data_IF_159971700244
#
_entry.id   IF_159971700244
#
_cell.length_a   1.000
_cell.length_b   1.000
_cell.length_c   1.000
_cell.angle_alpha   90.00
_cell.angle_beta   90.00
_cell.angle_gamma   90.00
#
_symmetry.space_group_name_H-M   'P 1'
#
loop_
_entity.id
_entity.type
_entity.pdbx_description
1 polymer ?
#
# COMPACT_ATOMS: atom_id res chain seq x y z
N UNK A 1 32.21 -10.51 21.39
CA UNK A 1 30.65 -10.92 21.45
C UNK A 1 29.76 -9.53 21.38
N UNK A 2 29.35 -8.83 20.98
CA UNK A 2 28.55 -7.72 21.16
C UNK A 2 26.89 -7.93 21.57
N UNK A 3 26.88 -7.87 23.12
CA UNK A 3 25.47 -8.29 23.49
C UNK A 3 24.12 -7.26 22.74
N UNK A 4 23.37 -8.29 22.11
CA UNK A 4 22.09 -7.94 21.75
C UNK A 4 21.52 -7.10 22.40
N UNK A 5 21.58 -6.09 21.90
CA UNK A 5 20.74 -4.91 22.41
C UNK A 5 19.49 -4.98 23.14
N UNK A 6 18.67 -4.89 24.07
CA UNK A 6 17.32 -5.65 24.68
C UNK A 6 16.43 -4.55 23.77
N UNK A 7 15.31 -5.20 22.83
CA UNK A 7 14.73 -4.17 21.89
C UNK A 7 13.26 -3.31 22.91
N UNK A 8 14.33 -1.92 23.24
CA UNK A 8 13.67 -0.94 23.87
C UNK A 8 12.33 -0.49 23.00
N UNK A 9 10.98 -0.41 23.20
CA UNK A 9 10.35 -0.01 22.30
C UNK A 9 10.39 1.64 22.68
N UNK A 10 10.16 2.59 21.37
CA UNK A 10 10.77 3.97 21.18
C UNK A 10 9.43 4.23 21.55
N UNK A 11 9.60 5.58 22.36
CA UNK A 11 8.78 6.38 23.04
C UNK A 11 8.21 6.76 22.01
N UNK A 12 6.62 7.40 22.89
CA UNK A 12 5.21 8.01 21.83
C UNK A 12 6.14 9.37 21.29
N UNK A 13 6.86 10.42 22.28
CA UNK A 13 7.24 11.56 21.56
C UNK A 13 8.63 11.40 20.80
N UNK A 14 9.30 10.20 21.06
CA UNK A 14 10.60 9.84 19.76
C UNK A 14 10.01 9.50 18.36
N UNK A 15 8.73 8.36 18.52
CA UNK A 15 7.74 8.10 17.16
C UNK A 15 7.28 9.29 16.21
N UNK A 16 6.61 10.38 17.08
CA UNK A 16 6.41 11.14 16.63
C UNK A 16 7.44 12.81 15.83
N UNK A 17 8.67 12.34 16.16
CA UNK A 17 9.39 13.42 15.74
C UNK A 17 10.30 12.75 14.81
N UNK A 18 10.32 10.97 14.66
CA UNK A 18 10.51 10.32 13.57
C UNK A 18 9.70 10.37 12.58
N UNK A 19 8.15 10.40 12.75
CA UNK A 19 7.24 10.34 11.96
C UNK A 19 7.53 12.04 10.81
N UNK A 20 7.77 13.01 12.11
CA UNK A 20 8.06 14.42 11.50
C UNK A 20 8.72 14.44 10.51
N UNK A 21 10.16 13.78 10.69
CA UNK A 21 11.06 13.75 9.80
C UNK A 21 10.82 12.82 8.62
N UNK A 22 10.07 11.99 8.84
CA UNK A 22 9.85 11.23 7.74
C UNK A 22 9.04 11.65 6.66
N UNK A 23 8.29 12.48 6.58
CA UNK A 23 7.22 13.09 6.09
C UNK A 23 7.71 14.43 5.38
N UNK A 24 8.72 15.01 6.05
CA UNK A 24 9.59 15.66 5.45
C UNK A 24 10.45 15.33 4.28
N UNK A 25 10.57 13.88 4.49
CA UNK A 25 11.79 13.36 3.60
C UNK A 25 11.62 11.78 3.49
N UNK A 26 11.58 10.81 3.06
CA UNK A 26 11.43 9.09 3.26
C UNK A 26 12.81 8.68 3.34
N UNK A 27 14.10 9.63 2.79
CA UNK A 27 15.24 9.15 1.66
C UNK A 27 15.78 9.25 3.54
N UNK A 28 16.77 8.68 4.84
CA UNK A 28 17.08 9.03 5.54
C UNK A 28 18.79 9.22 5.24
N UNK A 29 19.66 10.48 4.65
CA UNK A 29 20.30 10.80 4.76
C UNK A 29 21.74 10.45 5.67
N UNK A 30 22.86 9.98 5.76
CA UNK A 30 23.74 9.91 6.91
C UNK A 30 23.60 11.31 7.98
N UNK A 31 24.22 12.27 7.13
CA UNK A 31 24.07 13.65 8.24
C UNK A 31 22.75 13.67 9.14
N UNK A 32 21.72 13.49 8.05
CA UNK A 32 19.88 13.89 8.98
C UNK A 32 20.01 12.54 10.25
N UNK A 33 20.44 10.80 9.91
CA UNK A 33 20.35 9.87 11.00
C UNK A 33 21.39 10.52 12.34
N UNK A 34 22.57 11.29 11.84
CA UNK A 34 23.34 11.78 12.98
C UNK A 34 22.55 12.45 13.67
N UNK A 35 22.11 13.03 13.13
CA UNK A 35 21.19 14.78 13.99
C UNK A 35 19.60 13.53 14.69
N UNK A 36 19.29 13.14 14.01
CA UNK A 36 17.84 12.55 14.33
C UNK A 36 18.58 11.75 15.69
N UNK A 37 19.41 10.57 15.79
CA UNK A 37 19.97 10.03 16.59
C UNK A 37 20.36 10.90 18.08
N UNK A 38 21.16 12.11 17.36
CA UNK A 38 21.71 12.67 18.80
C UNK A 38 20.60 13.60 19.45
N UNK A 39 19.16 14.01 18.53
CA UNK A 39 18.43 14.58 19.34
C UNK A 39 17.39 13.86 19.96
N UNK A 40 17.27 12.29 19.26
CA UNK A 40 16.63 11.36 20.30
C UNK A 40 17.48 10.76 21.29
N UNK A 41 18.38 10.70 21.51
CA UNK A 41 19.16 10.20 22.23
C UNK A 41 19.28 8.60 22.17
N UNK A 42 19.48 8.10 20.59
CA UNK A 42 18.99 6.70 20.05
C UNK A 42 20.36 6.41 19.28
N UNK A 43 20.36 5.07 19.15
CA UNK A 43 21.66 5.01 18.53
C UNK A 43 21.13 4.84 16.29
N UNK A 44 22.05 5.33 15.73
CA UNK A 44 21.48 5.61 14.74
C UNK A 44 21.04 4.42 13.68
N UNK A 45 21.53 3.34 14.08
CA UNK A 45 21.14 1.84 13.99
C UNK A 45 19.40 2.07 14.30
N UNK A 46 18.74 2.25 15.59
CA UNK A 46 17.19 1.96 15.80
C UNK A 46 17.06 2.98 14.51
N UNK A 47 17.47 4.27 14.49
CA UNK A 47 17.30 5.20 13.79
C UNK A 47 16.92 4.73 12.08
N UNK A 48 18.01 3.86 11.42
CA UNK A 48 18.21 3.23 10.47
C UNK A 48 16.70 1.77 10.29
N UNK A 49 16.78 1.69 11.35
CA UNK A 49 15.69 0.05 10.60
C UNK A 49 14.32 0.65 11.47
N UNK A 50 14.04 1.93 11.92
CA UNK A 50 12.65 2.55 12.17
C UNK A 50 12.59 2.96 10.82
N UNK A 51 13.22 3.77 10.42
CA UNK A 51 12.48 4.05 8.77
C UNK A 51 12.68 3.24 8.11
N UNK A 52 13.23 2.15 7.63
CA UNK A 52 12.90 0.60 7.09
C UNK A 52 11.88 0.25 6.96
N UNK A 53 11.65 -0.12 8.49
CA UNK A 53 9.92 -0.55 8.87
C UNK A 53 8.89 0.46 8.62
N UNK A 54 8.94 1.75 8.46
CA UNK A 54 7.98 2.71 8.25
C UNK A 54 7.69 3.08 6.51
N UNK A 55 8.85 2.87 5.68
CA UNK A 55 8.74 2.46 4.74
C UNK A 55 8.21 0.99 3.64
N UNK A 56 8.16 -0.41 4.48
CA UNK A 56 7.86 -1.20 4.23
C UNK A 56 6.29 -0.99 4.81
N UNK A 57 5.72 -0.48 5.91
CA UNK A 57 4.36 -0.05 6.11
C UNK A 57 3.62 0.84 5.26
N UNK A 58 4.57 1.45 4.79
CA UNK A 58 3.68 2.78 3.92
C UNK A 58 3.24 1.85 2.05
N UNK A 59 4.34 1.44 1.78
CA UNK A 59 4.51 0.25 0.52
C UNK A 59 3.11 -0.74 0.88
N UNK A 60 3.37 -1.39 1.79
CA UNK A 60 2.36 -2.01 1.90
C UNK A 60 1.15 -1.91 1.87
N UNK A 61 0.59 -0.47 2.60
CA UNK A 61 -0.59 0.86 2.74
C UNK A 61 -1.34 1.12 1.50
N UNK A 62 0.01 1.50 0.57
CA UNK A 62 0.21 1.49 -0.61
C UNK A 62 -1.03 0.84 -1.78
N UNK A 63 -0.37 -0.74 -1.56
CA UNK A 63 -0.88 -2.10 -2.17
C UNK A 63 -1.75 -2.34 -1.98
N UNK A 64 -2.07 -2.13 -0.74
CA UNK A 64 -4.11 -2.24 -0.54
C UNK A 64 -4.99 -1.58 -0.46
N UNK A 65 -4.19 -0.19 -1.26
CA UNK A 65 -5.24 0.74 -1.77
C UNK A 65 -4.97 0.39 -3.15
N UNK A 66 -4.37 0.38 -3.68
CA UNK A 66 -4.04 -0.16 -5.15
C UNK A 66 -5.18 -1.29 -5.66
N UNK A 67 -4.66 -1.84 -4.68
CA UNK A 67 -5.75 -3.39 -4.91
C UNK A 67 -7.18 -3.23 -4.59
N UNK A 68 -7.25 -2.71 -3.72
CA UNK A 68 -8.89 -1.90 -3.72
C UNK A 68 -9.13 -1.29 -4.75
N UNK A 69 -8.86 -0.58 -5.21
CA UNK A 69 -9.10 0.12 -6.20
C UNK A 69 -9.07 -0.60 -7.91
N UNK A 70 -8.30 -1.24 -7.84
CA UNK A 70 -8.41 -2.30 -8.99
C UNK A 70 -9.75 -3.21 -8.86
N UNK A 71 -9.69 -3.67 -7.97
CA UNK A 71 -10.88 -4.70 -7.14
C UNK A 71 -11.97 -4.06 -7.49
N UNK A 72 -12.25 -3.06 -7.33
CA UNK A 72 -14.00 -2.04 -7.91
C UNK A 72 -13.96 -1.94 -9.28
N UNK A 73 -12.69 -1.66 -9.76
CA UNK A 73 -12.94 -1.77 -11.35
C UNK A 73 -13.37 -3.07 -11.98
N UNK A 74 -12.37 -4.08 -11.50
CA UNK A 74 -12.52 -4.98 -12.19
C UNK A 74 -14.25 -6.02 -11.59
N UNK A 75 -14.81 -5.65 -10.68
CA UNK A 75 -15.74 -6.19 -10.53
C UNK A 75 -17.09 -5.04 -11.23
N UNK A 76 -16.56 -3.98 -11.37
CA UNK A 76 -17.76 -3.37 -12.60
C UNK A 76 -17.54 -3.91 -13.79
N UNK A 77 -16.20 -3.70 -14.37
CA UNK A 77 -16.27 -4.41 -15.73
C UNK A 77 -17.06 -5.63 -15.98
N UNK A 78 -17.08 -6.46 -14.70
CA UNK A 78 -17.63 -8.08 -14.68
C UNK A 78 -18.62 -7.67 -14.78
N UNK A 79 -19.60 -7.05 -13.78
CA UNK A 79 -20.91 -6.54 -14.04
C UNK A 79 -21.34 -6.25 -15.58
N UNK A 80 -20.99 -5.56 -16.48
CA UNK A 80 -20.95 -5.12 -17.50
C UNK A 80 -20.67 -5.70 -18.42
N UNK A 81 -19.88 -7.15 -18.15
CA UNK A 81 -19.63 -8.12 -19.17
C UNK A 81 -20.55 -8.67 -19.35
N UNK A 82 -21.05 -9.02 -17.67
CA UNK A 82 -22.44 -10.15 -17.66
C UNK A 82 -23.81 -9.92 -18.45
N UNK A 83 -23.78 -8.32 -18.22
CA UNK A 83 -25.02 -8.08 -18.53
C UNK A 83 -25.07 -7.72 -20.35
N UNK A 84 -24.24 -7.39 -20.99
CA UNK A 84 -23.46 -7.50 -22.09
C UNK A 84 -23.97 -9.12 -22.90
N UNK A 85 -23.20 -10.07 -21.75
CA UNK A 85 -23.57 -11.52 -22.19
C UNK A 85 -25.11 -12.01 -22.10
N UNK A 86 -25.65 -11.11 -21.47
CA UNK A 86 -27.45 -11.54 -21.32
C UNK A 86 -28.10 -10.55 -22.26
N UNK A 87 -27.68 -9.83 -22.68
CA UNK A 87 -28.09 -8.69 -24.05
C UNK A 87 -28.02 -10.19 -25.40
N UNK A 88 -26.80 -10.11 -25.81
CA UNK A 88 -26.46 -10.71 -26.52
C UNK A 88 -26.96 -12.48 -26.96
N UNK A 89 -27.10 -12.87 -25.95
CA UNK A 89 -28.05 -13.84 -25.52
C UNK A 89 -29.61 -13.85 -26.08
N UNK A 90 -30.14 -12.41 -25.93
CA UNK A 90 -30.99 -12.41 -26.21
C UNK A 90 -31.55 -12.09 -27.81
N UNK A 91 -30.44 -11.19 -28.38
CA UNK A 91 -30.27 -10.55 -29.61
C UNK A 91 -30.23 -12.35 -30.68
N UNK A 92 -29.45 -13.40 -30.00
CA UNK A 92 -29.29 -14.27 -30.76
C UNK A 92 -30.35 -15.21 -31.09
N UNK A 93 -31.42 -14.99 -29.62
CA UNK A 93 -32.44 -15.95 -29.96
C UNK A 93 -33.31 -14.77 -30.96
N UNK A 94 -33.87 -13.79 -30.48
CA UNK A 94 -34.65 -12.84 -31.50
C UNK A 94 -33.96 -13.31 -33.13
N UNK A 95 -33.15 -13.20 -33.53
CA UNK A 95 -32.22 -13.74 -34.47
C UNK A 95 -32.69 -14.64 -35.15
N UNK A 96 -32.18 -15.98 -34.47
CA UNK A 96 -32.80 -17.55 -34.72
C UNK A 96 -34.31 -17.90 -35.14
N UNK A 97 -35.64 -16.82 -34.01
CA UNK A 97 -36.45 -16.71 -34.19
C UNK A 97 -36.92 -16.14 -35.51
N UNK A 98 -36.01 -15.28 -36.10
CA UNK A 98 -36.65 -14.53 -37.28
C UNK A 98 -36.16 -15.38 -38.58
N UNK A 99 -35.28 -16.21 -38.43
CA UNK A 99 -34.39 -17.35 -39.18
C UNK A 99 -35.59 -18.62 -39.23
N UNK A 100 -36.11 -18.47 -38.33
CA UNK A 100 -37.11 -19.94 -38.21
C UNK A 100 -38.67 -19.64 -38.78
N UNK A 101 -38.62 -18.92 -39.09
CA UNK A 101 -39.73 -18.04 -39.74
C UNK A 101 -39.87 -17.98 -41.18
N UNK A 102 -38.58 -17.86 -42.26
CA UNK A 102 -37.98 -18.03 -43.49
C UNK A 102 -37.75 -19.28 -44.02
#
# INVERSE_FOLDING_TARGET
>A
MMLGEKKKRLQLEQVKVLEKSFELGNKLDPERKIQLAKALGMQPRQIAIWFQNRRARWKTRQLERDYDSLKKQFDSLKSDNDSLLAHNKKLLAEVYNIYAFI
#
